data_IF_617435226992
#
_entry.id   IF_617435226992
#
_cell.length_a   1.000
_cell.length_b   1.000
_cell.length_c   1.000
_cell.angle_alpha   90.00
_cell.angle_beta   90.00
_cell.angle_gamma   90.00
#
_symmetry.space_group_name_H-M   'P 1'
#
loop_
_entity.id
_entity.type
_entity.pdbx_description
1 polymer ?
#
# COMPACT_ATOMS: atom_id res chain seq x y z
N UNK A 1 -16.24 7.99 -5.66
CA UNK A 1 -15.17 7.86 -6.83
C UNK A 1 -14.79 6.15 -7.02
N UNK A 2 -14.75 6.04 -8.16
CA UNK A 2 -14.67 4.55 -8.84
C UNK A 2 -12.93 4.15 -9.42
N UNK A 3 -12.59 3.23 -8.41
CA UNK A 3 -11.41 2.72 -9.01
C UNK A 3 -11.37 1.61 -10.06
N UNK A 4 -10.59 1.25 -10.96
CA UNK A 4 -11.01 0.32 -12.13
C UNK A 4 -10.13 -0.69 -11.44
N UNK A 5 -9.90 -1.77 -10.91
CA UNK A 5 -9.30 -2.59 -10.14
C UNK A 5 -8.12 -3.05 -11.24
N UNK A 6 -8.54 -3.68 -12.00
CA UNK A 6 -7.93 -4.07 -12.98
C UNK A 6 -6.56 -3.18 -13.51
N UNK A 7 -6.99 -1.52 -13.78
CA UNK A 7 -5.69 -0.91 -14.14
C UNK A 7 -5.11 -0.75 -12.81
N UNK A 8 -5.72 -0.61 -11.84
CA UNK A 8 -4.76 -1.00 -10.60
C UNK A 8 -3.80 -1.99 -10.28
N UNK A 9 -4.20 -3.06 -10.57
CA UNK A 9 -3.26 -4.04 -10.01
C UNK A 9 -2.82 -4.00 -11.28
N UNK A 10 -2.43 -3.52 -12.89
CA UNK A 10 -1.70 -3.76 -13.19
C UNK A 10 -0.36 -2.76 -13.24
N UNK A 11 -0.75 -1.47 -12.76
CA UNK A 11 0.16 -0.73 -12.01
C UNK A 11 0.66 -0.95 -11.20
N UNK A 12 0.37 -1.63 -10.07
CA UNK A 12 1.22 -2.31 -8.77
C UNK A 12 2.22 -3.52 -9.20
N UNK A 13 1.87 -4.08 -10.00
CA UNK A 13 2.81 -5.38 -10.48
C UNK A 13 3.72 -4.76 -11.28
N UNK A 14 3.80 -3.73 -12.46
CA UNK A 14 4.82 -2.71 -13.10
C UNK A 14 5.65 -2.30 -12.01
N UNK A 15 5.07 -1.50 -11.20
CA UNK A 15 5.74 -0.95 -10.41
C UNK A 15 6.56 -1.85 -9.37
N UNK A 16 6.05 -2.73 -9.19
CA UNK A 16 6.46 -4.10 -8.24
C UNK A 16 7.82 -4.64 -8.57
N UNK A 17 8.40 -4.18 -10.00
CA UNK A 17 9.18 -4.93 -10.78
C UNK A 17 10.45 -4.06 -10.69
N UNK A 18 10.35 -2.60 -9.77
CA UNK A 18 11.52 -2.00 -9.21
C UNK A 18 11.48 -1.21 -8.67
N UNK A 19 10.11 -0.99 -7.71
CA UNK A 19 9.99 -0.01 -6.58
C UNK A 19 9.25 -1.15 -5.60
N UNK A 20 9.42 -0.53 -4.40
CA UNK A 20 9.13 -1.10 -3.19
C UNK A 20 7.90 -1.33 -2.96
N UNK A 21 7.41 -2.06 -2.22
CA UNK A 21 5.67 -2.14 -1.56
C UNK A 21 5.31 -1.21 -1.84
N UNK A 22 5.54 -0.12 -0.36
CA UNK A 22 4.78 1.23 -0.19
C UNK A 22 4.95 2.20 -1.54
N UNK A 23 6.48 2.29 -2.26
CA UNK A 23 5.99 2.92 -3.31
C UNK A 23 5.08 2.32 -4.45
N UNK A 24 5.38 1.50 -4.60
CA UNK A 24 4.43 0.48 -5.78
C UNK A 24 2.28 0.66 -5.37
N UNK A 25 2.20 0.50 -3.92
CA UNK A 25 1.12 0.81 -3.48
C UNK A 25 0.57 2.00 -3.49
N UNK A 26 1.57 2.78 -3.08
CA UNK A 26 0.77 4.05 -3.03
C UNK A 26 0.72 5.02 -4.76
N UNK A 27 1.56 4.86 -5.37
CA UNK A 27 1.48 5.07 -6.97
C UNK A 27 0.59 4.67 -7.65
N UNK A 28 0.44 3.39 -7.52
CA UNK A 28 -0.55 2.76 -8.10
C UNK A 28 -2.11 3.48 -7.83
N UNK A 29 -2.20 3.22 -6.80
CA UNK A 29 -3.45 4.00 -6.47
C UNK A 29 -4.13 5.36 -6.80
N UNK A 30 -2.78 6.75 -6.44
CA UNK A 30 -2.99 7.97 -6.79
C UNK A 30 -3.41 8.12 -7.94
N UNK A 31 -2.10 7.37 -9.04
CA UNK A 31 -2.52 7.22 -10.42
C UNK A 31 -3.71 6.60 -11.44
N UNK A 32 -4.45 5.51 -10.64
CA UNK A 32 -5.53 5.01 -10.99
C UNK A 32 -6.57 6.00 -10.19
N UNK A 33 -6.57 6.78 -9.34
CA UNK A 33 -7.46 7.88 -9.35
C UNK A 33 -7.24 8.88 -9.81
N UNK A 34 -5.87 9.30 -10.38
CA UNK A 34 -5.75 10.85 -11.17
C UNK A 34 -5.72 11.94 -10.18
N UNK A 35 -5.03 11.42 -9.39
CA UNK A 35 -4.88 12.16 -7.75
C UNK A 35 -3.37 13.14 -8.33
N UNK A 36 -3.57 14.68 -8.41
CA UNK A 36 -2.53 15.37 -8.81
C UNK A 36 -1.68 15.46 -7.75
N UNK A 37 -0.58 14.63 -7.79
CA UNK A 37 0.87 14.33 -7.28
C UNK A 37 2.04 13.49 -8.19
N UNK A 38 2.70 14.66 -7.91
CA UNK A 38 3.93 13.64 -8.67
C UNK A 38 4.65 12.71 -8.57
N UNK A 39 4.81 12.01 -9.48
CA UNK A 39 6.46 10.57 -8.93
C UNK A 39 7.02 10.53 -7.79
N UNK A 40 7.76 11.83 -8.40
CA UNK A 40 9.11 12.18 -7.71
C UNK A 40 8.24 12.05 -6.34
N UNK A 41 7.59 12.79 -5.70
CA UNK A 41 6.89 13.50 -4.34
C UNK A 41 6.48 12.11 -3.81
N UNK A 42 5.42 11.06 -4.59
CA UNK A 42 5.28 9.87 -3.56
C UNK A 42 6.33 9.17 -3.70
N UNK A 43 7.29 8.71 -4.58
CA UNK A 43 8.62 8.05 -4.07
C UNK A 43 9.29 8.54 -2.81
N UNK A 44 9.11 9.84 -2.61
CA UNK A 44 10.14 10.65 -1.89
C UNK A 44 9.46 10.33 0.03
N UNK A 45 7.83 10.63 -0.11
CA UNK A 45 6.90 10.23 0.88
C UNK A 45 7.06 8.64 1.42
N UNK A 46 7.07 7.35 0.23
CA UNK A 46 6.97 6.21 0.84
C UNK A 46 8.37 5.47 0.50
N UNK A 47 9.08 6.18 -0.25
CA UNK A 47 10.93 5.20 -0.22
C UNK A 47 11.26 4.60 1.63
N UNK A 48 11.00 5.90 2.58
CA UNK A 48 11.27 5.59 4.11
C UNK A 48 10.74 4.22 4.80
N UNK A 49 9.76 3.94 3.87
CA UNK A 49 9.05 2.69 4.74
C UNK A 49 9.36 1.50 4.00
N UNK A 50 9.88 1.16 2.92
CA UNK A 50 10.53 0.30 1.84
C UNK A 50 11.30 -0.74 3.08
N UNK A 51 10.73 -2.22 2.51
CA UNK A 51 11.13 -3.58 3.50
C UNK A 51 10.86 -3.38 5.23
N UNK A 52 9.43 -2.65 5.49
CA UNK A 52 8.97 -2.65 6.57
C UNK A 52 9.76 -1.52 7.68
N UNK A 53 9.94 -0.87 6.78
CA UNK A 53 10.42 0.64 7.63
C UNK A 53 12.51 0.73 7.21
N UNK A 54 12.49 1.97 6.61
CA UNK A 54 14.15 1.83 6.43
C UNK A 54 15.36 0.92 5.57
N UNK A 55 14.27 -0.35 5.05
CA UNK A 55 15.03 -1.30 4.70
C UNK A 55 15.24 -2.16 5.29
N UNK A 56 15.19 -2.57 6.83
CA UNK A 56 15.50 -3.30 7.70
C UNK A 56 14.98 -4.52 7.29
N UNK A 57 13.84 -4.51 7.17
CA UNK A 57 13.08 -6.29 6.90
C UNK A 57 12.95 -6.40 8.44
N UNK A 58 12.61 -5.85 9.53
CA UNK A 58 12.55 -5.93 10.88
C UNK A 58 10.78 -5.46 10.98
N UNK A 59 10.96 -5.06 12.56
CA UNK A 59 9.87 -5.18 13.46
C UNK A 59 8.58 -4.15 12.75
N UNK A 60 9.45 -3.77 11.26
CA UNK A 60 8.15 -2.95 10.18
C UNK A 60 6.80 -3.08 10.13
N UNK A 61 5.91 -2.35 10.14
CA UNK A 61 4.76 -2.78 9.29
C UNK A 61 4.97 -3.10 7.60
N UNK A 62 4.69 -3.91 7.13
CA UNK A 62 4.84 -4.35 5.63
C UNK A 62 3.93 -3.23 4.67
N UNK A 63 5.51 -2.50 3.66
CA UNK A 63 5.26 -1.53 2.78
C UNK A 63 3.85 -1.39 2.48
N UNK A 64 3.40 -2.42 2.06
CA UNK A 64 1.84 -2.69 1.42
C UNK A 64 0.71 -1.75 2.37
N UNK A 65 0.73 -1.92 3.87
CA UNK A 65 -0.10 -1.23 4.29
C UNK A 65 0.18 0.02 4.51
N UNK A 66 1.97 0.37 4.44
CA UNK A 66 1.61 1.99 4.63
C UNK A 66 1.59 2.77 3.67
N UNK A 67 1.67 1.68 2.61
CA UNK A 67 1.40 2.65 1.09
C UNK A 67 -0.01 3.16 0.87
N UNK A 68 -0.97 1.91 1.45
CA UNK A 68 -2.62 1.93 1.46
C UNK A 68 -2.59 2.73 2.22
N UNK A 69 -2.28 3.26 3.41
CA UNK A 69 -2.83 4.09 4.55
C UNK A 69 -2.34 5.72 4.23
N UNK A 70 -0.79 5.51 2.84
CA UNK A 70 -0.87 7.09 2.40
C UNK A 70 -1.69 7.26 1.51
N UNK A 71 -1.98 6.48 0.72
CA UNK A 71 -2.86 7.04 -0.65
C UNK A 71 -4.84 7.24 0.30
N UNK A 72 -5.11 5.81 1.23
CA UNK A 72 -6.21 6.81 1.73
C UNK A 72 -6.21 7.79 2.56
N UNK A 73 -4.86 8.18 2.76
CA UNK A 73 -5.30 9.64 3.62
C UNK A 73 -5.40 11.20 2.30
N UNK A 74 -5.10 10.43 1.05
CA UNK A 74 -4.75 11.49 0.28
C UNK A 74 -6.33 11.44 -0.99
N UNK A 75 -6.70 10.16 -0.74
CA UNK A 75 -8.03 10.33 -1.50
C UNK A 75 -9.32 10.71 -0.64
N UNK A 76 -9.10 10.32 0.72
CA UNK A 76 -10.15 11.19 1.01
C UNK A 76 -10.17 12.25 1.86
N UNK A 77 -11.13 13.38 1.94
CA UNK A 77 -11.34 14.54 2.43
C UNK A 77 -11.46 14.88 4.09
N UNK A 78 -12.15 13.83 5.15
CA UNK A 78 -12.39 14.41 6.13
C UNK A 78 -11.36 13.10 7.03
N UNK A 79 -10.88 14.06 8.15
CA UNK A 79 -9.35 13.46 9.01
C UNK A 79 -10.56 12.00 9.66
N UNK A 80 -12.05 11.92 10.21
CA UNK A 80 -12.40 10.81 10.69
C UNK A 80 -12.79 9.62 9.61
N UNK A 81 -12.82 9.88 8.75
CA UNK A 81 -12.92 9.18 7.67
C UNK A 81 -11.96 8.38 7.35
N UNK A 82 -10.62 9.16 7.09
CA UNK A 82 -9.34 8.65 7.19
C UNK A 82 -9.02 7.53 8.07
N UNK A 83 -9.41 8.61 9.56
CA UNK A 83 -8.91 7.26 10.49
C UNK A 83 -9.37 6.03 10.77
N UNK A 84 -11.00 6.08 10.46
CA UNK A 84 -11.94 4.91 10.49
C UNK A 84 -11.37 3.94 9.35
N UNK A 85 -11.17 4.40 8.28
CA UNK A 85 -10.83 3.42 6.95
C UNK A 85 -9.22 2.88 7.15
N UNK A 86 -8.39 3.81 8.26
CA UNK A 86 -6.97 3.37 8.12
C UNK A 86 -7.29 1.80 8.83
N UNK A 87 -8.02 2.05 10.09
CA UNK A 87 -8.07 0.85 11.06
C UNK A 87 -8.64 -0.54 9.88
N UNK A 88 -9.58 0.12 9.19
CA UNK A 88 -10.35 -1.06 8.41
C UNK A 88 -9.05 -1.95 7.34
N UNK A 89 -8.25 -1.18 6.82
CA UNK A 89 -7.37 -1.33 6.38
C UNK A 89 -6.36 -2.49 7.32
N UNK A 90 -5.52 -1.72 7.80
CA UNK A 90 -4.77 -2.44 8.93
C UNK A 90 -5.44 -3.79 9.48
N UNK A 91 -6.83 -4.14 10.02
CA UNK A 91 -7.62 -5.00 10.27
C UNK A 91 -7.95 -5.97 9.38
N UNK A 92 -7.80 -5.87 8.22
CA UNK A 92 -8.60 -6.04 6.90
C UNK A 92 -6.98 -7.19 6.24
N UNK A 93 -5.77 -6.48 6.30
CA UNK A 93 -4.43 -6.87 5.87
C UNK A 93 -4.00 -8.02 7.20
N UNK A 94 -4.18 -7.65 8.30
CA UNK A 94 -3.80 -8.82 9.38
C UNK A 94 -4.96 -10.13 9.52
N UNK A 95 -6.55 -9.61 9.08
CA UNK A 95 -6.30 -10.88 8.82
C UNK A 95 -6.16 -12.26 7.73
N UNK A 96 -6.16 -11.19 6.58
CA UNK A 96 -5.94 -12.12 5.48
C UNK A 96 -4.69 -13.12 5.40
N UNK A 97 -3.38 -12.02 6.26
CA UNK A 97 -1.83 -12.54 6.32
C UNK A 97 -1.24 -12.84 7.66
N UNK A 98 -2.01 -13.03 8.90
CA UNK A 98 -2.26 -13.03 9.83
C UNK A 98 -1.01 -12.39 10.74
N UNK A 99 -0.94 -11.19 10.19
CA UNK A 99 0.17 -10.35 10.48
C UNK A 99 0.50 -9.12 9.65
N UNK A 100 1.00 -8.07 10.13
CA UNK A 100 1.55 -6.72 9.02
C UNK A 100 2.94 -6.74 9.27
N UNK A 101 3.23 -7.45 9.70
CA UNK A 101 4.83 -7.32 9.94
C UNK A 101 5.57 -7.70 8.67
N UNK A 102 6.67 -7.22 8.27
CA UNK A 102 7.17 -7.35 7.20
C UNK A 102 8.34 -8.64 7.34
N UNK A 103 8.88 -8.63 8.57
CA UNK A 103 9.86 -9.63 8.92
C UNK A 103 9.41 -11.02 8.27
N UNK A 104 7.80 -11.08 9.39
CA UNK A 104 7.04 -12.35 8.98
C UNK A 104 6.42 -12.97 7.66
N UNK A 105 6.22 -11.87 6.95
CA UNK A 105 5.74 -11.89 5.74
C UNK A 105 6.79 -12.43 4.80
N UNK A 106 7.92 -11.70 4.71
CA UNK A 106 8.95 -11.98 4.03
C UNK A 106 10.17 -12.88 4.21
N UNK A 107 10.12 -13.98 5.84
CA UNK A 107 11.34 -14.43 6.79
C UNK A 107 12.05 -13.17 6.78
N UNK A 108 12.52 -12.30 7.08
CA UNK A 108 13.03 -11.32 7.60
C UNK A 108 13.92 -10.95 5.84
N UNK A 109 12.79 -10.43 5.19
CA UNK A 109 13.43 -10.35 3.31
C UNK A 109 13.95 -11.14 2.71
N UNK A 110 14.59 -12.56 3.06
CA UNK A 110 14.83 -13.78 2.87
C UNK A 110 13.41 -13.87 1.42
N UNK A 111 12.69 -14.32 1.78
CA UNK A 111 11.37 -14.62 0.90
C UNK A 111 10.46 -13.29 0.38
N UNK A 112 10.34 -12.60 -0.93
CA UNK A 112 9.97 -11.39 -0.98
C UNK A 112 8.70 -11.98 -1.91
N UNK A 113 8.27 -13.16 -2.46
CA UNK A 113 7.58 -13.56 -3.43
C UNK A 113 5.93 -13.27 -2.98
N UNK A 114 5.61 -13.21 -1.92
CA UNK A 114 4.16 -12.58 -1.27
C UNK A 114 4.40 -10.90 -1.53
N UNK A 115 4.87 -10.22 -1.73
CA UNK A 115 4.94 -8.78 -1.55
C UNK A 115 3.70 -8.30 -2.57
N UNK A 116 3.77 -8.88 -4.03
CA UNK A 116 3.54 -8.30 -4.88
C UNK A 116 2.00 -8.14 -4.72
N UNK A 117 1.30 -9.22 -4.10
CA UNK A 117 0.19 -10.30 -3.79
C UNK A 117 -0.50 -9.56 -2.74
N UNK A 118 0.39 -8.87 -1.76
CA UNK A 118 0.02 -8.20 -0.34
C UNK A 118 -0.23 -6.95 -1.11
N UNK A 119 0.26 -6.01 -2.04
CA UNK A 119 0.16 -4.74 -2.51
C UNK A 119 -0.99 -4.83 -3.31
N UNK A 120 -1.22 -6.09 -4.31
CA UNK A 120 -2.42 -5.91 -5.00
C UNK A 120 -3.44 -5.81 -4.00
N UNK A 121 -3.59 -6.83 -3.19
CA UNK A 121 -4.84 -7.16 -2.24
C UNK A 121 -5.68 -5.79 -1.25
N UNK A 122 -4.08 -5.31 -0.74
CA UNK A 122 -4.51 -4.01 0.26
C UNK A 122 -5.18 -2.83 -0.60
N UNK A 123 -4.56 -2.74 -1.91
CA UNK A 123 -4.64 -1.45 -2.69
C UNK A 123 -6.04 -1.70 -3.41
N UNK A 124 -6.65 -3.29 -3.72
CA UNK A 124 -8.14 -3.21 -3.90
C UNK A 124 -8.97 -2.90 -2.61
N UNK A 125 -9.12 -3.40 -1.30
CA UNK A 125 -9.36 -2.68 -0.32
C UNK A 125 -9.67 -0.87 -0.25
N UNK A 126 -9.12 -0.47 -0.39
CA UNK A 126 -8.36 1.14 -0.24
C UNK A 126 -9.70 1.58 -1.44
N UNK A 127 -9.28 0.77 -2.47
CA UNK A 127 -10.07 1.14 -3.70
C UNK A 127 -11.61 1.09 -3.20
N UNK A 128 -12.05 -0.22 -2.66
CA UNK A 128 -13.21 -0.38 -2.31
C UNK A 128 -13.92 0.80 -1.42
N UNK A 129 -13.24 1.09 -0.33
CA UNK A 129 -13.23 1.94 0.43
C UNK A 129 -13.32 3.87 -0.19
N UNK A 130 -13.00 3.80 -1.12
CA UNK A 130 -13.03 5.00 -1.47
C UNK A 130 -14.25 5.50 -2.79
N UNK A 131 -14.52 4.19 -3.28
CA UNK A 131 -15.76 3.78 -3.73
C UNK A 131 -17.23 4.10 -3.71
N UNK A 132 -17.02 4.28 -2.17
CA UNK A 132 -17.99 4.50 -0.88
C UNK A 132 -18.84 5.66 -1.03
#
# INVERSE_FOLDING_TARGET
>A
MKLDKQILEEKIREYRTFLSCSESTLMGLCETANYPISKEDMRKLASGFAGGMGGTFDEGTCGAVTGALMANGLLNDDIPTIKDNAKEIFNTFKEEYGTVRCDKITNHGEDKSPCVDCCVFIAEKVADLVDK
#
